data_IF_134738327422
#
_entry.id   IF_134738327422
#
_cell.length_a   1.000
_cell.length_b   1.000
_cell.length_c   1.000
_cell.angle_alpha   90.00
_cell.angle_beta   90.00
_cell.angle_gamma   90.00
#
_symmetry.space_group_name_H-M   'P 1'
#
loop_
_entity.id
_entity.type
_entity.pdbx_description
1 polymer ?
#
# COMPACT_ATOMS: atom_id res chain seq x y z
N UNK A 1 -33.35 -16.67 -15.32
CA UNK A 1 -32.38 -16.45 -14.91
C UNK A 1 -31.75 -14.99 -14.58
N UNK A 2 -31.23 -14.99 -13.48
CA UNK A 2 -31.02 -13.51 -13.32
C UNK A 2 -30.11 -12.61 -14.59
N UNK A 3 -30.08 -11.37 -14.10
CA UNK A 3 -29.49 -10.03 -14.82
C UNK A 3 -27.49 -10.74 -14.81
N UNK A 4 -27.27 -11.30 -13.57
CA UNK A 4 -25.94 -11.72 -13.64
C UNK A 4 -25.55 -12.76 -14.29
N UNK A 5 -26.34 -13.97 -14.61
CA UNK A 5 -26.23 -14.95 -14.98
C UNK A 5 -26.30 -14.93 -16.81
N UNK A 6 -27.20 -13.90 -16.93
CA UNK A 6 -26.88 -12.99 -18.57
C UNK A 6 -25.49 -12.32 -18.60
N UNK A 7 -25.35 -11.29 -18.23
CA UNK A 7 -23.78 -10.95 -18.51
C UNK A 7 -22.68 -11.57 -18.41
N UNK A 8 -22.91 -12.75 -17.45
CA UNK A 8 -21.74 -14.32 -17.49
C UNK A 8 -21.88 -14.78 -19.10
N UNK A 9 -23.04 -15.16 -19.40
CA UNK A 9 -23.37 -16.01 -20.56
C UNK A 9 -22.98 -15.19 -21.46
N UNK A 10 -23.22 -14.08 -21.54
CA UNK A 10 -22.63 -12.77 -23.23
C UNK A 10 -21.11 -12.90 -22.90
N UNK A 11 -20.66 -12.72 -21.48
CA UNK A 11 -19.14 -12.94 -21.51
C UNK A 11 -18.40 -13.86 -21.76
N UNK A 12 -19.09 -14.57 -21.58
CA UNK A 12 -18.43 -16.25 -22.03
C UNK A 12 -18.51 -16.23 -23.89
N UNK A 13 -19.88 -16.00 -24.85
CA UNK A 13 -20.11 -16.45 -25.71
C UNK A 13 -18.72 -15.29 -26.48
N UNK A 14 -18.86 -14.11 -26.20
CA UNK A 14 -17.72 -13.26 -26.75
C UNK A 14 -16.46 -13.47 -26.43
N UNK A 15 -15.96 -14.27 -25.05
CA UNK A 15 -14.71 -14.70 -25.28
C UNK A 15 -14.36 -15.92 -25.99
N UNK A 16 -15.47 -16.51 -26.17
CA UNK A 16 -15.06 -17.84 -27.16
C UNK A 16 -14.99 -17.10 -28.66
N UNK A 17 -15.18 -16.54 -29.07
CA UNK A 17 -15.91 -15.69 -30.73
C UNK A 17 -14.21 -15.13 -30.64
N UNK A 18 -13.29 -15.03 -30.25
CA UNK A 18 -11.93 -14.07 -29.67
C UNK A 18 -10.84 -15.47 -29.79
N UNK A 19 -10.06 -15.20 -31.29
CA UNK A 19 -9.20 -16.50 -31.32
C UNK A 19 -8.08 -16.25 -29.86
N UNK A 20 -7.50 -17.19 -29.55
CA UNK A 20 -6.62 -17.15 -28.55
C UNK A 20 -5.34 -15.79 -29.29
N UNK A 21 -5.21 -14.81 -28.05
CA UNK A 21 -4.39 -14.23 -28.35
C UNK A 21 -2.91 -14.81 -27.62
N UNK A 22 -1.82 -15.46 -28.70
CA UNK A 22 -0.39 -15.71 -27.66
C UNK A 22 -0.20 -14.92 -26.41
N UNK A 23 -0.18 -15.23 -25.32
CA UNK A 23 1.04 -14.14 -24.45
C UNK A 23 1.82 -13.62 -25.26
N UNK A 24 2.51 -12.01 -25.23
CA UNK A 24 3.22 -11.30 -25.59
C UNK A 24 5.06 -12.58 -24.82
N UNK A 25 4.69 -13.55 -23.98
CA UNK A 25 6.00 -13.62 -23.39
C UNK A 25 6.29 -12.82 -22.15
N UNK A 26 7.44 -13.33 -21.50
CA UNK A 26 8.26 -12.27 -20.16
C UNK A 26 8.84 -11.50 -21.40
N UNK A 27 8.20 -9.74 -21.21
CA UNK A 27 9.09 -9.15 -21.64
C UNK A 27 10.49 -9.21 -20.65
N UNK A 28 11.55 -9.34 -21.46
CA UNK A 28 12.98 -9.42 -20.35
C UNK A 28 13.03 -7.83 -20.23
N UNK A 29 12.57 -7.26 -19.39
CA UNK A 29 12.12 -5.82 -19.38
C UNK A 29 13.31 -5.18 -18.56
N UNK A 30 13.84 -4.12 -19.56
CA UNK A 30 14.95 -3.08 -19.09
C UNK A 30 14.99 -3.22 -17.33
N UNK A 31 16.13 -3.94 -17.26
CA UNK A 31 16.65 -3.79 -15.69
C UNK A 31 17.60 -2.60 -16.04
N UNK A 32 17.80 -1.54 -14.88
CA UNK A 32 18.81 -0.50 -14.52
C UNK A 32 20.54 -1.59 -14.28
N UNK A 33 21.14 -1.13 -14.96
CA UNK A 33 22.34 -1.86 -15.21
C UNK A 33 23.14 -2.34 -13.71
N UNK A 34 22.65 -0.96 -12.54
CA UNK A 34 23.47 -0.50 -11.65
C UNK A 34 22.10 -0.22 -10.48
N UNK A 35 21.31 -1.10 -9.69
CA UNK A 35 20.54 -0.45 -9.07
C UNK A 35 21.23 -0.40 -7.76
N UNK A 36 20.61 0.54 -6.48
CA UNK A 36 21.35 0.07 -5.37
C UNK A 36 20.40 -0.69 -4.51
N UNK A 37 20.67 -1.73 -3.65
CA UNK A 37 20.32 -2.27 -2.66
C UNK A 37 18.71 -1.92 -2.77
N UNK A 38 18.14 -2.92 -2.71
CA UNK A 38 16.26 -2.32 -2.73
C UNK A 38 15.96 -1.79 -1.39
N UNK A 39 16.62 -1.74 -0.35
CA UNK A 39 15.77 -0.96 0.66
C UNK A 39 16.08 0.11 0.47
N UNK A 40 17.75 0.50 -0.06
CA UNK A 40 17.97 2.01 -0.38
C UNK A 40 17.41 2.95 -1.25
N UNK A 41 17.05 2.13 -2.17
CA UNK A 41 16.25 2.33 -3.16
C UNK A 41 14.80 2.78 -3.24
N UNK A 42 13.76 1.82 -2.64
CA UNK A 42 12.78 2.30 -1.69
C UNK A 42 12.82 3.57 -1.18
N UNK A 43 13.93 3.79 0.16
CA UNK A 43 14.22 4.82 0.39
C UNK A 43 13.86 6.00 0.07
N UNK A 44 14.73 6.13 -1.00
CA UNK A 44 15.07 7.81 -2.14
C UNK A 44 13.65 7.46 -2.75
N UNK A 45 13.49 6.55 -3.29
CA UNK A 45 12.09 7.20 -4.17
C UNK A 45 10.52 7.35 -3.79
N UNK A 46 10.83 6.49 -2.45
CA UNK A 46 9.20 7.29 -1.55
C UNK A 46 9.52 8.74 -1.15
N UNK A 47 10.65 8.71 -0.70
CA UNK A 47 10.90 9.74 -0.07
C UNK A 47 10.78 11.07 -1.04
N UNK A 48 11.71 10.94 -2.53
CA UNK A 48 11.24 11.61 -3.46
C UNK A 48 9.67 11.99 -4.22
N UNK A 49 8.91 11.12 -3.82
CA UNK A 49 7.46 11.19 -3.88
C UNK A 49 6.94 11.79 -2.48
N UNK A 50 7.70 12.20 -1.69
CA UNK A 50 7.02 13.05 -0.38
C UNK A 50 6.53 11.63 0.87
N UNK A 51 7.09 10.93 0.61
CA UNK A 51 6.68 9.70 1.59
C UNK A 51 7.84 9.81 2.47
N UNK A 52 7.36 9.11 4.22
CA UNK A 52 8.55 9.07 4.84
C UNK A 52 9.19 7.90 5.37
N UNK A 53 10.00 7.52 5.58
CA UNK A 53 10.76 6.34 6.00
C UNK A 53 11.52 6.65 7.33
N UNK A 54 11.07 5.45 8.25
CA UNK A 54 11.15 4.71 9.36
C UNK A 54 12.03 3.32 9.36
N UNK A 55 13.20 3.43 9.90
CA UNK A 55 14.27 1.96 9.77
C UNK A 55 14.18 1.81 11.30
N UNK A 56 13.92 0.48 11.48
CA UNK A 56 14.05 -0.33 13.15
C UNK A 56 14.64 -0.93 12.77
N UNK A 57 15.13 -1.51 13.86
CA UNK A 57 16.24 -3.06 14.01
C UNK A 57 15.22 -4.20 14.29
N UNK A 58 14.63 -3.48 15.34
CA UNK A 58 13.67 -5.18 15.67
C UNK A 58 11.89 -4.56 15.95
N UNK A 59 11.05 -5.54 16.18
CA UNK A 59 9.77 -5.07 16.81
C UNK A 59 9.86 -4.09 18.31
N UNK A 60 10.44 -4.19 18.81
CA UNK A 60 10.39 -3.59 20.31
C UNK A 60 10.76 -2.59 19.75
N UNK A 61 12.10 -1.83 19.02
CA UNK A 61 11.75 -0.19 18.42
C UNK A 61 10.94 0.13 17.77
N UNK A 62 10.17 -0.81 16.64
CA UNK A 62 9.09 -0.10 16.00
C UNK A 62 8.29 0.06 17.17
N UNK A 63 7.90 -0.81 18.05
CA UNK A 63 6.91 -0.65 19.36
C UNK A 63 7.24 0.77 20.23
N UNK A 64 8.10 0.82 20.24
CA UNK A 64 8.44 2.40 20.89
C UNK A 64 8.61 3.62 19.74
N UNK A 65 8.56 3.52 18.88
CA UNK A 65 8.61 4.70 18.19
C UNK A 65 7.15 4.68 17.66
N UNK A 66 6.18 3.52 17.67
CA UNK A 66 4.86 3.75 17.75
C UNK A 66 4.13 4.42 18.49
N UNK A 67 4.45 3.89 19.89
CA UNK A 67 3.70 4.78 21.00
C UNK A 67 4.35 6.22 20.65
N UNK A 68 5.45 6.39 20.73
CA UNK A 68 6.16 7.81 20.98
C UNK A 68 4.94 8.64 19.99
N UNK A 69 5.35 8.26 18.55
CA UNK A 69 4.58 9.07 17.66
C UNK A 69 2.54 9.39 17.57
N UNK A 70 2.03 7.95 18.44
CA UNK A 70 0.46 7.57 18.43
C UNK A 70 0.55 8.67 19.78
N UNK A 71 0.69 9.10 20.39
CA UNK A 71 0.88 9.89 21.55
C UNK A 71 0.06 11.28 21.31
N UNK A 72 0.14 11.63 20.19
CA UNK A 72 -0.52 12.96 19.15
C UNK A 72 -1.56 13.02 18.96
N UNK A 73 -2.26 11.58 18.56
CA UNK A 73 -3.62 11.13 17.97
C UNK A 73 -4.34 10.85 19.43
N UNK A 74 -5.28 10.74 18.90
CA UNK A 74 -7.06 10.60 19.83
C UNK A 74 -7.74 9.50 19.22
N UNK A 75 -7.64 9.17 17.88
CA UNK A 75 -8.11 8.32 17.09
C UNK A 75 -7.77 7.09 15.61
N UNK A 76 -7.13 6.22 16.09
CA UNK A 76 -6.59 5.35 15.13
C UNK A 76 -7.68 4.34 14.55
N UNK A 77 -6.73 4.07 13.33
CA UNK A 77 -8.07 2.75 12.26
C UNK A 77 -7.03 2.25 11.66
N UNK A 78 -7.17 0.62 12.17
CA UNK A 78 -6.26 -0.14 11.98
C UNK A 78 -6.47 -0.93 10.50
N UNK A 79 -5.57 -1.42 9.46
CA UNK A 79 -5.75 -2.41 8.88
C UNK A 79 -5.64 -3.93 9.86
N UNK A 80 -6.44 -5.00 8.99
CA UNK A 80 -6.35 -6.45 9.53
C UNK A 80 -4.96 -7.63 9.95
N UNK A 81 -4.29 -6.67 9.00
CA UNK A 81 -2.59 -7.56 9.82
C UNK A 81 -1.52 -6.79 10.17
N UNK A 82 -2.34 -5.94 10.96
CA UNK A 82 -1.78 -4.90 12.12
C UNK A 82 -1.84 -5.86 13.51
N UNK A 83 -0.70 -6.00 14.37
CA UNK A 83 -0.43 -6.53 15.46
C UNK A 83 -1.08 -6.23 16.52
N UNK A 84 -1.72 -7.12 17.34
CA UNK A 84 -3.01 -6.68 18.37
C UNK A 84 -3.00 -5.84 19.27
N UNK A 85 -1.40 -5.71 19.28
CA UNK A 85 -0.86 -5.48 20.82
C UNK A 85 -0.84 -3.77 20.03
N UNK A 86 -0.58 -3.26 19.36
CA UNK A 86 -0.77 -2.00 18.51
C UNK A 86 -2.03 -1.37 18.96
N UNK A 87 -2.74 -2.08 19.11
CA UNK A 87 -4.40 -1.54 20.51
C UNK A 87 -4.22 -0.31 21.09
N UNK A 88 -3.10 -1.46 21.94
CA UNK A 88 -2.79 -0.71 23.58
C UNK A 88 -2.00 0.50 23.67
N UNK A 89 -1.22 1.35 22.24
CA UNK A 89 -0.56 2.14 22.42
C UNK A 89 -0.69 3.36 22.13
N UNK A 90 -2.17 3.78 23.08
CA UNK A 90 -2.90 4.95 23.18
C UNK A 90 -4.05 5.53 22.72
N UNK A 91 -3.95 5.52 21.49
CA UNK A 91 -5.72 6.00 20.45
C UNK A 91 -6.50 5.00 20.86
N UNK A 92 -7.55 5.73 20.89
CA UNK A 92 -9.23 4.83 21.03
C UNK A 92 -9.03 4.42 19.64
N UNK A 93 -9.00 3.05 19.44
CA UNK A 93 -9.96 2.28 18.06
C UNK A 93 -11.23 3.00 17.64
N UNK A 94 -10.99 3.53 16.22
CA UNK A 94 -12.01 3.45 15.97
C UNK A 94 -13.13 2.40 15.44
N UNK A 95 -14.68 1.72 15.51
CA UNK A 95 -15.54 1.19 15.10
C UNK A 95 -15.44 0.66 13.51
N UNK A 96 -15.41 -0.80 12.94
CA UNK A 96 -15.48 -1.12 11.88
C UNK A 96 -16.30 0.08 11.15
N UNK A 97 -15.83 0.79 10.10
CA UNK A 97 -16.80 1.60 9.32
C UNK A 97 -16.97 3.26 9.67
N UNK A 98 -16.31 3.57 11.15
CA UNK A 98 -15.69 4.55 11.50
C UNK A 98 -14.62 5.28 10.91
N UNK A 99 -13.69 4.53 10.24
CA UNK A 99 -12.23 4.66 9.79
C UNK A 99 -12.15 6.66 8.87
N UNK A 100 -13.76 7.36 8.82
CA UNK A 100 -13.13 7.98 8.41
C UNK A 100 -13.33 9.71 9.26
N UNK A 101 -13.46 9.03 10.75
CA UNK A 101 -13.36 9.80 12.07
C UNK A 101 -11.82 9.21 12.70
N UNK A 102 -10.93 8.66 11.91
CA UNK A 102 -9.88 8.50 12.75
C UNK A 102 -8.55 9.29 12.15
N UNK A 103 -7.82 9.76 13.32
CA UNK A 103 -6.64 10.86 12.75
C UNK A 103 -5.59 10.36 12.21
N UNK A 104 -5.15 8.74 12.35
CA UNK A 104 -4.31 8.16 11.66
C UNK A 104 -4.51 7.40 11.47
N UNK A 105 -4.22 6.03 10.39
CA UNK A 105 -3.87 5.15 10.00
C UNK A 105 -2.66 3.95 9.92
N UNK A 106 -2.97 2.65 10.48
CA UNK A 106 -1.75 1.76 10.53
C UNK A 106 -2.41 0.75 9.88
N UNK A 107 -1.54 0.75 8.77
CA UNK A 107 -1.76 -0.68 7.70
C UNK A 107 -0.46 -1.54 7.85
N UNK A 108 -0.75 -2.83 7.46
CA UNK A 108 0.66 -3.92 6.44
C UNK A 108 0.86 -3.80 5.24
N UNK A 109 2.11 -3.60 4.85
CA UNK A 109 2.48 -3.73 3.18
C UNK A 109 2.66 -5.38 2.83
N UNK A 110 2.01 -5.79 1.79
CA UNK A 110 2.60 -7.25 1.42
C UNK A 110 4.07 -6.94 0.91
N UNK A 111 5.03 -5.62 0.88
CA UNK A 111 6.30 -5.29 0.41
C UNK A 111 6.11 -4.48 -0.20
N UNK A 112 7.74 -3.72 -0.37
CA UNK A 112 7.59 -2.23 -0.94
C UNK A 112 8.64 -2.67 -2.40
N UNK A 113 8.58 -1.69 -3.11
CA UNK A 113 9.83 -1.72 -4.14
C UNK A 113 10.04 -0.53 -4.49
N UNK A 114 11.52 -0.73 -4.75
CA UNK A 114 12.95 0.21 -4.98
C UNK A 114 12.58 1.10 -6.49
N UNK A 115 12.07 0.35 -6.98
CA UNK A 115 11.94 0.56 -8.58
C UNK A 115 10.79 2.50 -8.87
N UNK A 116 10.03 2.11 -7.89
CA UNK A 116 9.02 3.23 -8.01
C UNK A 116 8.90 3.90 -6.70
N UNK A 117 9.27 3.40 -5.58
CA UNK A 117 9.14 3.90 -4.49
C UNK A 117 7.50 3.81 -3.78
N UNK A 118 7.32 2.11 -3.99
CA UNK A 118 6.21 1.99 -4.10
C UNK A 118 6.10 0.88 -2.56
N UNK A 119 4.72 1.08 -1.64
CA UNK A 119 4.36 0.38 -0.94
C UNK A 119 3.09 -0.93 -2.00
N UNK A 120 2.84 -2.23 -1.66
CA UNK A 120 2.07 -2.77 -1.86
C UNK A 120 1.47 -3.16 -1.09
N UNK A 121 0.32 -2.67 -0.86
CA UNK A 121 -0.86 -2.77 -0.97
C UNK A 121 -2.02 -3.69 -0.93
N UNK A 122 -2.32 -4.49 -0.22
CA UNK A 122 -3.41 -5.89 -0.02
C UNK A 122 -5.07 -5.13 0.41
N UNK A 123 -5.78 -4.83 -0.36
CA UNK A 123 -7.10 -4.53 -0.15
C UNK A 123 -7.95 -5.64 1.07
N UNK A 124 -7.10 -6.84 1.53
CA UNK A 124 -7.79 -7.43 2.42
C UNK A 124 -7.63 -6.96 3.89
N UNK A 125 -6.43 -6.19 3.82
CA UNK A 125 -5.93 -5.82 5.21
C UNK A 125 -6.76 -4.43 5.62
N UNK A 126 -8.10 -3.75 4.59
CA UNK A 126 -8.66 -2.68 4.66
C UNK A 126 -8.30 -1.57 4.56
N UNK A 127 -9.05 -1.28 2.92
CA UNK A 127 -9.02 -0.33 2.08
C UNK A 127 -9.02 0.67 2.54
N UNK A 128 -10.26 1.23 4.16
CA UNK A 128 -10.44 2.32 4.73
C UNK A 128 -9.78 2.83 5.29
N UNK A 129 -9.19 1.84 6.08
CA UNK A 129 -8.03 1.94 7.22
C UNK A 129 -7.09 2.71 6.68
N UNK A 130 -6.56 2.20 4.73
CA UNK A 130 -5.34 2.72 3.95
C UNK A 130 -5.77 4.18 3.68
N UNK A 131 -6.63 4.89 2.83
CA UNK A 131 -7.32 5.69 2.45
C UNK A 131 -8.03 6.78 3.25
N UNK A 132 -8.63 6.22 3.95
CA UNK A 132 -9.70 7.67 4.75
C UNK A 132 -8.64 8.59 5.90
N UNK A 133 -7.96 7.64 6.72
CA UNK A 133 -7.20 8.84 7.47
C UNK A 133 -6.43 9.65 6.91
N UNK A 134 -6.16 10.90 7.44
CA UNK A 134 -4.96 12.05 6.83
C UNK A 134 -3.82 11.41 6.76
N UNK A 135 -3.30 10.78 8.08
CA UNK A 135 -2.00 10.15 7.98
C UNK A 135 -1.81 8.55 8.21
N UNK A 136 -1.10 7.88 7.29
CA UNK A 136 -1.24 6.45 6.94
C UNK A 136 0.30 6.08 7.39
N UNK A 137 0.55 5.28 8.65
CA UNK A 137 1.57 4.43 8.76
C UNK A 137 1.24 3.15 8.47
N UNK A 138 2.35 2.26 7.67
CA UNK A 138 2.58 1.41 6.51
C UNK A 138 3.96 0.49 7.24
N UNK A 139 3.64 -0.61 8.35
CA UNK A 139 4.40 -1.52 8.50
C UNK A 139 4.94 -2.53 7.41
N UNK A 140 6.04 -2.40 6.87
CA UNK A 140 6.94 -3.16 5.66
C UNK A 140 7.35 -3.94 6.45
N UNK A 141 8.04 -5.45 6.09
CA UNK A 141 8.95 -6.27 6.44
C UNK A 141 10.10 -5.83 5.40
N UNK A 142 11.42 -5.51 5.81
CA UNK A 142 12.31 -5.54 5.31
C UNK A 142 12.80 -6.69 3.79
N UNK A 143 12.84 -7.87 4.32
CA UNK A 143 12.74 -8.89 3.53
C UNK A 143 11.40 -8.78 2.42
N UNK A 144 10.93 -8.16 2.49
CA UNK A 144 9.88 -8.15 1.07
C UNK A 144 9.77 -6.56 0.55
N UNK A 145 11.31 -6.42 0.58
CA UNK A 145 11.35 -5.01 -0.40
C UNK A 145 11.98 -6.23 -1.70
N UNK A 146 11.49 -5.41 -2.78
CA UNK A 146 11.87 -5.86 -4.39
C UNK A 146 12.18 -4.78 -5.10
N UNK A 147 13.51 -5.58 -5.72
CA UNK A 147 13.84 -4.30 -6.69
C UNK A 147 13.07 -3.86 -7.67
N UNK A 148 11.76 -4.43 -8.31
CA UNK A 148 11.29 -3.84 -9.51
C UNK A 148 9.65 -4.20 -9.47
N UNK A 149 8.62 -3.58 -10.20
CA UNK A 149 7.18 -3.78 -9.99
C UNK A 149 7.36 -5.26 -10.29
N UNK A 150 7.43 -5.80 -11.11
CA UNK A 150 7.42 -7.24 -11.84
C UNK A 150 7.70 -8.06 -10.90
N UNK A 151 9.23 -8.14 -9.69
CA UNK A 151 9.43 -9.09 -8.72
C UNK A 151 8.36 -8.94 -7.76
N UNK A 152 7.87 -7.95 -7.32
CA UNK A 152 6.54 -7.89 -6.09
C UNK A 152 5.80 -8.53 -7.10
N UNK A 153 5.06 -8.03 -8.00
CA UNK A 153 3.88 -8.83 -8.42
C UNK A 153 3.87 -10.63 -8.74
N UNK A 154 5.15 -10.70 -8.99
CA UNK A 154 5.53 -12.06 -8.85
C UNK A 154 5.32 -12.75 -7.79
N UNK A 155 6.24 -11.94 -6.31
CA UNK A 155 5.87 -12.81 -4.84
C UNK A 155 4.15 -12.92 -4.31
N UNK A 156 3.05 -11.72 -4.86
CA UNK A 156 2.12 -12.20 -4.71
C UNK A 156 0.87 -13.01 -5.47
N UNK A 157 1.89 -13.49 -6.74
CA UNK A 157 0.89 -14.27 -7.79
C UNK A 157 -0.20 -15.32 -7.45
N UNK A 158 0.39 -16.61 -6.20
CA UNK A 158 -0.60 -17.17 -6.36
C UNK A 158 -1.16 -17.17 -4.51
N UNK A 159 -1.23 -15.58 -4.39
CA UNK A 159 -2.15 -15.33 -3.36
C UNK A 159 -2.86 -14.15 -3.38
N UNK A 160 -3.60 -13.80 -4.79
CA UNK A 160 -3.60 -12.28 -5.05
C UNK A 160 -4.85 -12.00 -4.61
N UNK A 161 -5.52 -10.59 -4.11
CA UNK A 161 -6.79 -10.39 -3.41
C UNK A 161 -7.50 -9.61 -4.34
N UNK A 162 -8.38 -9.37 -4.18
CA UNK A 162 -9.60 -8.72 -5.04
C UNK A 162 -9.00 -7.34 -5.79
N UNK A 163 -8.02 -6.35 -5.31
CA UNK A 163 -7.33 -5.55 -5.27
C UNK A 163 -6.00 -5.63 -4.70
N UNK A 164 -5.03 -4.96 -5.33
CA UNK A 164 -3.65 -4.34 -5.29
C UNK A 164 -3.39 -3.27 -5.14
N UNK A 165 -2.98 -2.15 -4.54
CA UNK A 165 -2.43 -0.80 -4.37
C UNK A 165 -0.91 -0.78 -4.58
N UNK A 166 -0.53 0.28 -5.79
CA UNK A 166 0.94 0.78 -5.61
C UNK A 166 0.84 2.21 -5.03
N UNK A 167 1.50 2.33 -3.71
CA UNK A 167 1.11 3.58 -2.92
C UNK A 167 2.42 4.29 -2.67
N UNK A 168 3.06 5.19 -3.61
CA UNK A 168 3.62 6.00 -3.92
C UNK A 168 3.81 6.86 -2.94
N UNK A 169 3.64 6.87 -1.76
CA UNK A 169 4.22 8.15 -1.34
C UNK A 169 2.38 9.15 -1.11
N UNK A 170 2.48 9.99 -0.24
CA UNK A 170 0.99 10.85 0.26
C UNK A 170 0.08 11.28 -1.44
N UNK A 171 -1.28 11.02 -1.17
CA UNK A 171 -2.10 11.42 -2.03
C UNK A 171 -1.77 13.32 -2.46
N UNK A 172 -2.00 13.16 -3.89
CA UNK A 172 -1.74 14.29 -4.61
C UNK A 172 -2.63 14.63 -5.51
N UNK A 173 -3.37 15.81 -5.75
CA UNK A 173 -3.86 16.23 -6.83
C UNK A 173 -3.26 17.74 -7.24
N UNK A 174 -3.12 17.53 -8.76
CA UNK A 174 -2.62 18.52 -9.21
C UNK A 174 -4.28 19.36 -9.92
N UNK A 175 -4.13 20.30 -9.47
CA UNK A 175 -5.35 21.32 -10.12
C UNK A 175 -4.83 22.06 -11.44
N UNK A 176 -6.04 22.16 -12.20
CA UNK A 176 -6.43 22.96 -13.29
C UNK A 176 -5.50 24.56 -12.66
N UNK A 177 -5.25 25.39 -11.88
CA UNK A 177 -4.60 26.09 -11.62
C UNK A 177 -2.78 25.77 -10.74
N UNK A 178 -2.22 24.41 -11.29
CA UNK A 178 -1.03 24.39 -11.46
C UNK A 178 -0.80 24.61 -9.85
N UNK A 179 -1.40 24.77 -8.57
CA UNK A 179 -1.43 24.18 -7.54
C UNK A 179 -1.27 22.78 -7.32
N UNK A 180 -0.85 22.18 -6.45
CA UNK A 180 -0.53 21.05 -6.10
C UNK A 180 -1.26 20.34 -4.43
N UNK A 181 -1.71 20.41 -4.68
CA UNK A 181 -3.00 20.06 -2.81
C UNK A 181 -2.55 18.44 -2.80
N UNK A 182 -2.10 18.80 -1.41
CA UNK A 182 -2.30 17.23 -0.52
C UNK A 182 -3.11 16.73 -0.32
N UNK A 183 -3.62 15.19 -0.32
CA UNK A 183 -4.46 15.32 1.22
C UNK A 183 -5.84 14.66 0.70
N UNK A 184 -6.66 15.25 -0.56
CA UNK A 184 -7.76 15.36 -1.14
C UNK A 184 -8.15 14.58 -1.14
N UNK A 185 -7.73 13.25 -1.36
CA UNK A 185 -8.69 11.97 -2.09
C UNK A 185 -7.51 10.57 -1.16
N UNK A 186 -6.69 10.53 -0.61
CA UNK A 186 -6.50 10.14 0.38
C UNK A 186 -5.06 10.32 1.76
N UNK A 187 -4.35 9.69 2.52
CA UNK A 187 -3.79 10.64 3.19
C UNK A 187 -2.73 11.67 3.29
N UNK A 188 -2.73 12.62 3.72
CA UNK A 188 -1.97 13.00 3.15
C UNK A 188 -0.53 13.28 3.73
N UNK A 189 -0.02 12.56 4.71
CA UNK A 189 1.03 12.24 4.86
C UNK A 189 1.34 10.43 5.30
N UNK A 190 2.03 9.97 4.58
CA UNK A 190 2.43 8.26 4.77
C UNK A 190 3.72 8.18 5.25
N UNK A 191 3.91 7.29 5.65
CA UNK A 191 5.25 6.87 6.67
C UNK A 191 5.39 5.39 6.33
N UNK A 192 6.82 4.94 5.73
CA UNK A 192 6.70 3.95 5.68
C UNK A 192 7.32 3.28 7.34
N UNK A 193 7.26 2.23 7.84
CA UNK A 193 8.43 1.59 8.98
C UNK A 193 8.75 0.24 8.44
N UNK A 194 10.02 0.47 8.11
CA UNK A 194 10.61 -1.08 7.77
C UNK A 194 11.43 -1.81 8.90
N UNK A 195 11.21 -2.69 8.95
CA UNK A 195 11.99 -3.27 9.90
C UNK A 195 12.16 -4.81 9.96
#
# INVERSE_FOLDING_TARGET
MSNREQILSALRSARMRRPPVEHPGRFGAWRPVESPPPIEGFEVMFTQAGGEVVRVSSSAERDEWLRAFLADFERLSTGVGVPREIADFGPRIVDPGGEHAADVGISVARGAIAETGSLLMDARDGRRAQLLPPVLIVLVDSSAVHATVADALESVRDDLPAAIGLHSGPSKSADIGQVMVRGVHGPGRVIAVVA
#
